data_IF_774342313360
#
_entry.id   IF_774342313360
#
_cell.length_a   1.000
_cell.length_b   1.000
_cell.length_c   1.000
_cell.angle_alpha   90.00
_cell.angle_beta   90.00
_cell.angle_gamma   90.00
#
_symmetry.space_group_name_H-M   'P 1'
#
loop_
_entity.id
_entity.type
_entity.pdbx_description
1 polymer ?
#
# COMPACT_ATOMS: atom_id res chain seq x y z
N UNK A 1 -17.40 -18.41 -0.02
CA UNK A 1 -17.10 -17.74 0.60
C UNK A 1 -18.26 -17.55 1.13
N UNK A 2 -18.97 -16.91 0.25
CA UNK A 2 -20.34 -15.97 0.53
C UNK A 2 -21.15 -16.51 0.71
N UNK A 3 -21.59 -17.72 0.49
CA UNK A 3 -22.88 -18.69 0.07
C UNK A 3 -22.65 -19.89 1.47
N UNK A 4 -21.53 -20.16 1.67
CA UNK A 4 -20.38 -21.83 2.49
C UNK A 4 -20.54 -20.99 4.22
N UNK A 5 -19.94 -19.80 4.01
CA UNK A 5 -18.99 -19.26 5.15
C UNK A 5 -19.71 -17.67 5.78
N UNK A 6 -20.99 -17.65 5.19
CA UNK A 6 -20.86 -16.04 5.14
C UNK A 6 -20.28 -14.64 5.49
N UNK A 7 -19.91 -14.64 4.40
CA UNK A 7 -18.49 -13.68 3.99
C UNK A 7 -19.34 -12.25 3.41
N UNK A 8 -19.23 -11.52 3.91
CA UNK A 8 -19.07 -10.18 3.23
C UNK A 8 -18.33 -9.90 1.88
N UNK A 9 -18.48 -9.84 0.65
CA UNK A 9 -17.36 -9.98 -0.13
C UNK A 9 -17.22 -8.44 -1.12
N UNK A 10 -16.46 -8.33 -1.04
CA UNK A 10 -15.68 -6.81 -2.12
C UNK A 10 -14.54 -7.58 -3.10
N UNK A 11 -15.24 -7.15 -4.59
CA UNK A 11 -14.20 -7.57 -5.70
C UNK A 11 -13.74 -5.73 -6.22
N UNK A 12 -12.66 -5.43 -5.91
CA UNK A 12 -12.17 -4.37 -7.32
C UNK A 12 -11.37 -5.23 -8.33
N UNK A 13 -11.87 -5.09 -8.95
CA UNK A 13 -11.39 -5.65 -10.28
C UNK A 13 -10.45 -4.25 -11.02
N UNK A 14 -9.07 -4.51 -11.15
CA UNK A 14 -8.81 -3.12 -12.57
C UNK A 14 -8.46 -3.85 -13.46
N UNK A 15 -8.57 -5.13 -14.00
CA UNK A 15 -8.88 -5.35 -15.46
C UNK A 15 -9.79 -5.33 -16.08
N UNK A 16 -11.20 -5.40 -15.12
CA UNK A 16 -12.78 -5.28 -15.70
C UNK A 16 -13.33 -4.31 -14.87
N UNK A 17 -13.02 -2.73 -15.02
CA UNK A 17 -13.32 -1.46 -13.59
C UNK A 17 -14.60 -1.57 -13.78
N UNK A 18 -15.51 -1.80 -14.88
CA UNK A 18 -16.79 -1.64 -15.19
C UNK A 18 -17.30 -2.78 -14.67
N UNK A 19 -17.12 -3.46 -14.27
CA UNK A 19 -18.04 -4.60 -13.19
C UNK A 19 -17.14 -4.72 -11.68
N UNK A 20 -16.21 -3.62 -11.45
CA UNK A 20 -15.80 -3.68 -10.26
C UNK A 20 -16.74 -3.11 -9.22
N UNK A 21 -16.48 -3.43 -8.18
CA UNK A 21 -16.98 -2.68 -6.60
C UNK A 21 -16.24 -1.45 -6.88
N UNK A 22 -16.75 -0.24 -6.22
CA UNK A 22 -16.42 1.47 -5.83
C UNK A 22 -14.81 1.17 -4.99
N UNK A 23 -14.16 1.75 -4.65
CA UNK A 23 -12.81 2.10 -3.97
C UNK A 23 -12.74 3.53 -4.06
N UNK A 24 -13.25 4.08 -3.63
CA UNK A 24 -12.67 5.45 -3.29
C UNK A 24 -12.16 6.19 -2.05
N UNK A 25 -10.48 6.70 -3.00
CA UNK A 25 -9.46 6.73 -1.85
C UNK A 25 -9.76 7.89 -0.52
N UNK A 26 -11.07 8.60 -1.31
CA UNK A 26 -11.38 9.76 0.31
C UNK A 26 -12.39 9.19 0.94
N UNK A 27 -12.61 8.35 0.76
CA UNK A 27 -14.07 7.66 1.74
C UNK A 27 -14.07 7.78 3.17
N UNK A 28 -12.71 7.70 3.65
CA UNK A 28 -12.20 7.32 5.07
C UNK A 28 -12.33 9.28 5.69
N UNK A 29 -11.65 10.29 4.58
CA UNK A 29 -11.43 11.67 4.81
C UNK A 29 -12.72 11.78 5.16
N UNK A 30 -13.53 11.74 4.22
CA UNK A 30 -15.45 12.26 4.03
C UNK A 30 -15.98 11.95 5.08
N UNK A 31 -16.10 10.69 5.29
CA UNK A 31 -16.04 10.20 7.08
C UNK A 31 -15.78 11.02 7.72
N UNK A 32 -14.96 10.84 8.59
CA UNK A 32 -14.59 11.66 9.33
C UNK A 32 -14.76 13.05 9.70
N UNK A 33 -14.71 13.67 7.87
CA UNK A 33 -15.16 15.09 8.28
C UNK A 33 -16.33 15.39 8.58
N UNK A 34 -17.50 14.33 7.46
CA UNK A 34 -19.04 14.20 7.88
C UNK A 34 -19.33 14.10 9.08
N UNK A 35 -18.63 13.56 10.21
CA UNK A 35 -18.60 12.97 11.49
C UNK A 35 -18.56 14.49 12.61
N UNK A 36 -17.62 15.25 11.97
CA UNK A 36 -17.25 16.34 12.64
C UNK A 36 -18.25 17.79 11.83
N UNK A 37 -18.76 17.30 11.14
CA UNK A 37 -19.94 18.30 10.61
C UNK A 37 -21.17 17.85 12.01
N UNK A 38 -21.65 17.05 11.98
CA UNK A 38 -22.70 16.31 12.78
C UNK A 38 -22.52 16.95 13.95
N UNK A 39 -20.94 16.53 15.10
CA UNK A 39 -20.56 17.11 15.49
C UNK A 39 -19.58 17.81 15.89
N UNK A 40 -20.08 19.69 15.71
CA UNK A 40 -18.05 20.58 15.81
C UNK A 40 -17.73 20.25 17.07
N UNK A 41 -17.70 20.00 17.83
CA UNK A 41 -17.11 19.79 19.18
C UNK A 41 -15.97 18.47 18.90
N UNK A 42 -16.07 17.51 18.27
CA UNK A 42 -15.75 16.77 17.99
C UNK A 42 -14.16 16.89 16.93
N UNK A 43 -13.36 17.29 17.86
CA UNK A 43 -12.19 17.81 17.00
C UNK A 43 -10.96 16.51 16.61
N UNK A 44 -11.56 15.58 17.41
CA UNK A 44 -10.90 14.18 16.79
C UNK A 44 -11.24 13.62 15.57
N UNK A 45 -12.40 13.93 15.57
CA UNK A 45 -12.54 13.27 13.64
C UNK A 45 -12.25 14.24 13.12
N UNK A 46 -12.19 15.62 13.26
CA UNK A 46 -11.64 16.73 11.75
C UNK A 46 -9.43 16.40 12.23
N UNK A 47 -9.21 16.34 13.27
CA UNK A 47 -8.28 15.71 12.88
C UNK A 47 -7.59 14.65 11.95
N UNK A 48 -8.37 13.37 12.54
CA UNK A 48 -8.58 12.45 11.89
C UNK A 48 -8.17 12.56 9.98
N UNK A 49 -9.21 13.77 10.05
CA UNK A 49 -9.73 13.58 8.42
C UNK A 49 -8.35 14.19 7.71
N UNK A 50 -8.06 15.20 8.61
CA UNK A 50 -6.36 16.13 8.08
C UNK A 50 -5.59 15.46 8.08
N UNK A 51 -5.25 14.42 9.03
CA UNK A 51 -4.50 13.47 9.00
C UNK A 51 -4.58 12.17 7.84
N UNK A 52 -5.25 11.75 7.76
CA UNK A 52 -6.09 11.12 6.54
C UNK A 52 -5.33 11.66 4.68
N UNK A 53 -5.90 12.73 4.92
CA UNK A 53 -5.81 13.42 3.69
C UNK A 53 -4.05 14.12 3.34
N UNK A 54 -3.17 13.94 4.29
CA UNK A 54 -1.97 14.33 4.64
C UNK A 54 -1.66 13.35 4.19
N UNK A 55 -1.19 11.92 4.67
CA UNK A 55 -1.07 10.51 4.03
C UNK A 55 -1.46 10.03 2.77
N UNK A 56 -2.48 10.05 2.32
CA UNK A 56 -3.34 9.93 1.33
C UNK A 56 -2.36 11.66 -0.09
N UNK A 57 -2.13 12.59 0.23
CA UNK A 57 -1.74 13.17 -0.64
C UNK A 57 0.15 12.82 -0.76
N UNK A 58 0.97 12.62 0.51
CA UNK A 58 2.00 12.37 0.64
C UNK A 58 2.18 11.39 -0.32
N UNK A 59 1.12 10.38 0.05
CA UNK A 59 1.49 9.00 -1.26
C UNK A 59 1.39 9.10 -2.86
N UNK A 60 0.34 9.89 -3.23
CA UNK A 60 0.29 10.48 -4.60
C UNK A 60 1.28 11.12 -5.02
N UNK A 61 1.91 11.95 -3.89
CA UNK A 61 2.90 13.19 -4.45
C UNK A 61 4.24 12.49 -4.37
N UNK A 62 4.70 12.20 -3.43
CA UNK A 62 6.06 11.12 -2.90
C UNK A 62 5.92 9.53 -2.99
N UNK A 63 5.12 8.92 -4.16
CA UNK A 63 4.99 7.71 -3.76
C UNK A 63 7.00 6.88 -3.26
N UNK A 64 7.61 7.67 -3.68
CA UNK A 64 8.73 6.54 -3.27
C UNK A 64 9.58 7.29 -1.84
N UNK A 65 8.84 7.77 -1.15
CA UNK A 65 8.74 7.97 0.52
C UNK A 65 9.81 8.88 1.02
N UNK A 66 10.93 9.77 -0.19
CA UNK A 66 11.24 11.19 0.45
C UNK A 66 11.24 11.96 -0.50
N UNK A 67 11.32 13.23 -0.23
CA UNK A 67 10.90 14.18 -0.89
C UNK A 67 12.61 15.09 -1.19
N UNK A 68 13.71 14.36 -0.31
CA UNK A 68 14.69 14.66 -0.30
C UNK A 68 15.67 13.96 -1.19
N UNK A 69 14.78 12.92 -2.19
CA UNK A 69 15.53 12.33 -3.59
C UNK A 69 15.04 13.33 -4.47
N UNK A 70 14.59 14.45 -4.96
CA UNK A 70 13.97 15.26 -5.62
C UNK A 70 15.22 16.74 -5.26
N UNK A 71 16.13 16.53 -4.87
CA UNK A 71 17.47 17.38 -4.23
C UNK A 71 17.07 18.99 -4.18
N UNK A 72 17.37 19.50 -5.63
CA UNK A 72 16.71 20.97 -5.33
C UNK A 72 15.28 21.21 -6.34
N UNK A 73 14.50 20.22 -5.95
CA UNK A 73 13.05 20.61 -6.70
C UNK A 73 12.68 20.05 -5.50
N UNK A 74 12.94 19.46 -4.45
CA UNK A 74 12.30 18.71 -3.08
C UNK A 74 10.79 19.98 -2.56
N UNK A 75 11.64 21.49 -2.32
CA UNK A 75 10.39 22.47 -2.63
C UNK A 75 9.40 22.04 -3.40
N UNK A 76 9.35 21.75 -4.69
CA UNK A 76 8.37 21.71 -5.90
C UNK A 76 7.19 20.58 -4.97
N UNK A 77 8.10 19.63 -4.67
CA UNK A 77 6.63 18.21 -3.77
C UNK A 77 6.64 18.36 -2.59
N UNK A 78 6.95 19.13 -1.72
CA UNK A 78 6.64 19.58 -0.27
C UNK A 78 5.65 20.52 -0.72
N UNK A 79 5.63 21.57 -1.75
CA UNK A 79 4.58 21.96 -1.49
C UNK A 79 3.54 21.62 -2.26
N UNK A 80 3.51 20.74 -2.74
CA UNK A 80 2.16 20.03 -3.89
C UNK A 80 1.94 19.24 -2.82
N UNK A 81 2.42 18.68 -1.63
CA UNK A 81 2.14 17.67 -1.01
C UNK A 81 0.87 18.19 0.26
N UNK A 82 1.40 19.95 0.26
CA UNK A 82 0.61 20.82 0.63
C UNK A 82 -0.80 21.24 0.37
N UNK A 83 -0.73 21.58 -0.94
CA UNK A 83 -1.59 21.91 -1.80
C UNK A 83 -2.64 20.73 -1.87
N UNK A 84 -2.15 19.56 -2.08
CA UNK A 84 -3.27 18.39 -2.55
C UNK A 84 -4.12 18.22 -1.51
N UNK A 85 -3.41 17.77 -0.22
CA UNK A 85 -4.26 17.64 1.39
C UNK A 85 -4.85 18.90 1.48
N UNK A 86 -4.59 20.17 1.09
CA UNK A 86 -5.35 21.48 0.91
C UNK A 86 -6.89 21.25 0.47
N UNK A 87 -6.34 20.69 -1.04
CA UNK A 87 -7.67 20.99 -1.70
C UNK A 87 -8.62 19.52 -1.75
N UNK A 88 -8.21 18.51 -1.27
CA UNK A 88 -9.12 17.20 -0.49
C UNK A 88 -9.32 17.47 0.81
N UNK A 89 -8.85 18.40 1.36
CA UNK A 89 -9.90 18.71 2.80
C UNK A 89 -10.71 19.53 2.31
N UNK A 90 -10.75 20.48 1.26
CA UNK A 90 -11.74 21.60 1.06
C UNK A 90 -12.75 20.73 0.17
N UNK A 91 -12.65 20.03 -0.82
CA UNK A 91 -13.73 18.81 -0.80
C UNK A 91 -14.41 18.04 0.08
N UNK A 92 -13.77 17.57 1.18
CA UNK A 92 -14.15 16.60 2.13
C UNK A 92 -15.24 17.74 2.96
N UNK A 93 -14.47 19.12 3.48
CA UNK A 93 -15.61 20.08 4.12
C UNK A 93 -17.20 20.73 3.36
N UNK A 94 -16.28 21.00 2.20
CA UNK A 94 -16.98 22.10 1.17
C UNK A 94 -18.17 21.28 0.02
N UNK A 95 -17.99 20.06 0.00
CA UNK A 95 -18.68 19.51 -1.19
C UNK A 95 -19.50 18.38 -1.08
N UNK A 96 -20.45 18.14 0.19
CA UNK A 96 -20.50 16.83 0.54
C UNK A 96 -21.82 16.75 0.56
N UNK A 97 -22.10 15.56 -0.53
CA UNK A 97 -23.35 14.82 -1.05
C UNK A 97 -24.98 15.09 -0.66
N UNK A 98 -25.54 15.89 -1.49
CA UNK A 98 -26.86 16.24 -1.04
C UNK A 98 -27.99 14.98 -1.04
N UNK A 99 -28.95 14.55 -0.22
CA UNK A 99 -29.46 13.33 -0.12
C UNK A 99 -30.38 12.99 -1.31
N UNK A 100 -30.07 11.31 -1.39
CA UNK A 100 -29.99 11.07 -3.07
C UNK A 100 -28.78 11.37 -3.62
N UNK A 101 -28.05 12.22 -3.99
CA UNK A 101 -27.18 12.42 -4.95
C UNK A 101 -25.86 11.39 -4.26
N UNK A 102 -25.08 11.03 -5.40
CA UNK A 102 -24.14 10.44 -5.80
C UNK A 102 -22.40 11.34 -4.67
N UNK A 103 -21.91 10.49 -4.58
CA UNK A 103 -20.90 10.97 -4.26
C UNK A 103 -19.63 11.77 -4.59
N UNK A 104 -19.50 12.82 -4.34
CA UNK A 104 -18.64 13.58 -5.30
C UNK A 104 -17.18 14.16 -5.02
N UNK A 105 -17.20 13.61 -3.73
CA UNK A 105 -15.62 14.03 -2.98
C UNK A 105 -14.89 12.88 -3.51
N UNK A 106 -14.23 12.74 -4.61
CA UNK A 106 -13.15 11.97 -4.97
C UNK A 106 -11.96 12.28 -5.48
N UNK A 107 -11.07 11.41 -5.70
CA UNK A 107 -9.75 12.16 -6.24
C UNK A 107 -9.40 13.22 -7.46
N UNK A 108 -10.77 12.65 -8.41
CA UNK A 108 -10.87 13.20 -9.86
C UNK A 108 -11.47 14.30 -9.89
N UNK A 109 -12.33 14.72 -8.73
CA UNK A 109 -12.82 16.01 -8.16
C UNK A 109 -11.71 16.98 -8.18
N UNK A 110 -10.95 16.52 -7.50
CA UNK A 110 -9.62 17.02 -6.55
C UNK A 110 -8.54 17.68 -7.86
N UNK A 111 -8.29 16.90 -8.98
CA UNK A 111 -8.22 16.98 -10.27
C UNK A 111 -8.74 18.33 -10.82
N UNK A 112 -10.18 17.79 -11.39
CA UNK A 112 -10.79 18.97 -11.62
C UNK A 112 -11.05 20.64 -10.84
N UNK A 113 -10.96 20.28 -9.59
CA UNK A 113 -11.21 21.30 -8.99
C UNK A 113 -9.54 22.41 -8.75
N UNK A 114 -8.37 21.32 -9.15
CA UNK A 114 -7.04 22.12 -9.30
C UNK A 114 -7.05 22.87 -10.88
N UNK A 115 -7.31 21.86 -12.03
CA UNK A 115 -7.48 22.61 -12.90
C UNK A 115 -8.72 24.00 -13.19
N UNK A 116 -9.56 24.10 -12.44
CA UNK A 116 -10.69 24.98 -12.75
C UNK A 116 -10.05 26.50 -11.93
N UNK A 117 -9.07 25.96 -11.14
CA UNK A 117 -8.69 26.92 -10.18
C UNK A 117 -7.24 27.48 -10.77
N UNK A 118 -6.84 26.70 -12.01
CA UNK A 118 -5.51 27.04 -12.81
C UNK A 118 -6.27 28.15 -13.83
N UNK A 119 -7.31 27.50 -14.35
CA UNK A 119 -8.24 27.90 -15.52
C UNK A 119 -8.60 29.53 -15.76
N UNK A 120 -8.78 29.75 -14.38
CA UNK A 120 -9.45 31.32 -13.76
C UNK A 120 -8.81 32.56 -14.34
N UNK A 121 -8.65 33.18 -14.86
CA UNK A 121 -8.10 34.43 -15.39
C UNK A 121 -7.84 35.03 -13.91
N UNK A 122 -6.96 35.71 -13.94
CA UNK A 122 -6.20 36.51 -12.97
C UNK A 122 -6.76 37.73 -12.46
N UNK A 123 -7.96 37.41 -11.64
CA UNK A 123 -8.92 38.39 -11.36
C UNK A 123 -7.64 39.28 -10.26
N UNK A 124 -7.56 41.00 -10.36
CA UNK A 124 -6.68 41.61 -9.60
C UNK A 124 -5.49 41.20 -8.86
N UNK A 125 -4.75 40.48 -10.45
CA UNK A 125 -3.12 39.74 -10.21
C UNK A 125 -3.58 38.72 -8.92
N UNK A 126 -4.60 37.54 -8.42
CA UNK A 126 -4.52 36.83 -8.19
C UNK A 126 -5.08 35.27 -9.11
N UNK A 127 -4.55 34.13 -8.87
CA UNK A 127 -5.46 33.14 -9.27
C UNK A 127 -6.04 32.97 -8.52
N UNK A 128 -7.47 31.46 -9.46
CA UNK A 128 -8.70 31.16 -8.62
C UNK A 128 -8.43 30.45 -7.05
N UNK A 129 -7.08 30.45 -7.40
CA UNK A 129 -6.59 29.17 -5.93
C UNK A 129 -6.64 30.35 -5.04
N UNK A 130 -6.05 31.43 -5.04
CA UNK A 130 -5.49 33.05 -4.10
C UNK A 130 -6.86 33.19 -3.69
N UNK A 131 -8.42 33.44 -4.46
CA UNK A 131 -9.37 34.29 -4.11
C UNK A 131 -9.77 33.35 -3.55
N UNK A 132 -9.69 31.99 -3.82
CA UNK A 132 -10.47 30.87 -2.84
C UNK A 132 -10.11 30.33 -1.67
N UNK A 133 -8.75 30.79 -1.50
CA UNK A 133 -8.04 30.97 0.18
C UNK A 133 -8.50 32.06 0.51
N UNK A 134 -8.11 33.32 0.44
CA UNK A 134 -8.71 34.45 0.70
C UNK A 134 -10.21 34.42 1.19
N UNK A 135 -11.00 33.84 0.48
CA UNK A 135 -12.50 33.60 1.33
C UNK A 135 -12.13 32.90 2.29
N UNK A 136 -11.21 32.12 2.99
CA UNK A 136 -11.82 31.51 3.90
C UNK A 136 -11.09 32.12 5.31
N UNK A 137 -11.61 31.88 6.97
CA UNK A 137 -11.18 32.15 7.83
C UNK A 137 -9.48 32.15 7.78
N UNK A 138 -8.68 33.39 8.20
CA UNK A 138 -7.18 32.73 8.69
C UNK A 138 -6.21 31.64 9.04
N UNK A 139 -7.25 31.44 9.99
CA UNK A 139 -6.96 29.70 10.92
C UNK A 139 -7.72 28.40 10.02
N UNK A 140 -7.98 28.86 9.30
CA UNK A 140 -8.36 27.85 7.97
C UNK A 140 -7.21 26.72 7.90
N UNK A 141 -7.24 25.49 8.43
CA UNK A 141 -5.74 24.46 8.14
C UNK A 141 -5.75 24.48 6.92
N UNK A 142 -6.45 24.68 5.69
CA UNK A 142 -6.16 24.42 4.27
C UNK A 142 -5.54 25.44 3.81
N UNK A 143 -5.70 26.53 4.51
CA UNK A 143 -4.56 27.55 4.11
C UNK A 143 -3.30 27.39 4.44
N UNK A 144 -3.10 27.50 6.09
CA UNK A 144 -2.05 27.11 6.35
C UNK A 144 -1.49 25.62 5.31
N UNK A 145 -2.09 24.75 5.41
CA UNK A 145 -1.34 23.39 4.89
C UNK A 145 -0.66 23.80 3.01
N UNK A 146 -1.64 24.78 2.43
CA UNK A 146 -1.22 25.88 0.86
C UNK A 146 0.02 26.81 1.35
N UNK A 147 -0.11 27.28 2.34
CA UNK A 147 1.15 28.33 2.86
C UNK A 147 1.79 28.51 2.03
N UNK A 148 2.52 27.30 1.89
CA UNK A 148 3.97 27.03 1.40
C UNK A 148 4.00 27.58 -0.44
N UNK A 149 2.78 26.92 -0.74
CA UNK A 149 2.43 27.44 -2.27
C UNK A 149 1.75 28.85 -2.61
N UNK A 150 0.94 29.10 -1.71
CA UNK A 150 0.63 30.78 -1.58
C UNK A 150 1.38 31.66 -1.36
N UNK A 151 2.71 31.62 -0.90
CA UNK A 151 3.70 32.75 -0.37
C UNK A 151 4.51 32.63 -1.42
N UNK A 152 4.70 31.36 -2.54
CA UNK A 152 5.54 31.51 -3.45
C UNK A 152 5.30 32.37 -4.83
N UNK A 153 6.06 32.52 -5.42
CA UNK A 153 6.43 33.63 -6.69
C UNK A 153 5.33 32.54 -7.79
N UNK A 154 4.95 33.99 -8.66
CA UNK A 154 3.67 33.19 -9.57
C UNK A 154 4.10 32.05 -10.47
N UNK A 155 5.16 31.99 -10.88
CA UNK A 155 6.39 31.05 -11.54
C UNK A 155 6.17 29.58 -10.64
N UNK A 156 6.73 30.00 -9.35
CA UNK A 156 6.73 28.69 -8.39
C UNK A 156 5.50 28.13 -8.55
N UNK A 157 4.69 28.87 -8.13
CA UNK A 157 3.19 28.66 -7.91
C UNK A 157 2.56 27.49 -8.85
N UNK A 158 2.77 27.87 -10.30
CA UNK A 158 2.43 27.33 -11.37
C UNK A 158 3.49 26.18 -11.37
N UNK A 159 4.53 26.25 -10.92
CA UNK A 159 5.70 24.37 -10.82
C UNK A 159 4.91 23.77 -10.10
N UNK A 160 4.27 24.31 -8.48
CA UNK A 160 3.49 23.69 -7.73
C UNK A 160 2.45 23.07 -8.37
N UNK A 161 1.51 23.61 -8.66
CA UNK A 161 -0.04 22.88 -9.36
C UNK A 161 0.42 21.73 -10.51
N UNK A 162 1.70 22.09 -11.49
CA UNK A 162 1.86 21.47 -12.40
C UNK A 162 2.69 19.66 -12.00
N UNK A 163 3.32 19.97 -11.03
CA UNK A 163 3.88 18.71 -10.08
C UNK A 163 2.13 18.19 -9.85
N UNK A 164 1.06 18.62 -8.94
CA UNK A 164 0.32 18.15 -8.45
C UNK A 164 -0.95 17.74 -9.88
N UNK A 165 -1.17 18.51 -10.61
CA UNK A 165 -1.64 17.80 -11.87
C UNK A 165 -0.99 16.56 -12.49
N UNK A 166 0.36 16.59 -12.80
CA UNK A 166 1.12 15.63 -13.72
C UNK A 166 0.79 14.37 -12.69
N UNK A 167 0.81 14.35 -11.03
CA UNK A 167 0.57 13.03 -10.12
C UNK A 167 -0.66 12.45 -10.57
N UNK A 168 -2.24 13.65 -10.45
CA UNK A 168 -3.35 13.29 -10.56
C UNK A 168 -3.61 12.84 -12.09
N UNK A 169 -2.39 12.72 -12.88
CA UNK A 169 -2.90 12.59 -14.24
C UNK A 169 -3.08 11.04 -14.49
N UNK A 170 -2.45 10.39 -13.76
CA UNK A 170 -2.32 8.91 -13.25
C UNK A 170 -3.88 8.38 -13.37
N UNK A 171 -4.88 9.00 -12.76
CA UNK A 171 -6.08 8.44 -12.24
C UNK A 171 -7.24 8.85 -13.21
N UNK A 172 -6.94 9.60 -14.33
CA UNK A 172 -7.69 10.03 -15.29
C UNK A 172 -7.87 9.03 -16.31
N UNK A 173 -8.16 7.93 -15.96
CA UNK A 173 -8.86 7.46 -17.17
C UNK A 173 -10.40 6.31 -16.79
N UNK A 174 -11.15 6.85 -17.86
CA UNK A 174 -12.64 6.21 -17.74
C UNK A 174 -13.04 5.34 -17.40
N UNK A 175 -12.22 3.82 -17.38
CA UNK A 175 -12.31 2.49 -16.73
C UNK A 175 -12.04 2.63 -15.46
N UNK A 176 -11.04 3.09 -14.70
CA UNK A 176 -10.41 3.30 -13.62
C UNK A 176 -11.75 4.96 -12.84
N UNK A 177 -12.40 5.26 -13.40
CA UNK A 177 -13.15 6.48 -12.71
C UNK A 177 -14.03 5.71 -12.05
N UNK A 178 -15.10 4.07 -12.92
CA UNK A 178 -15.85 3.83 -11.87
C UNK A 178 -15.44 2.50 -10.89
N UNK A 179 -13.83 2.90 -10.46
CA UNK A 179 -13.77 2.20 -9.44
C UNK A 179 -13.29 3.29 -7.81
N UNK A 180 -12.48 4.24 -8.51
CA UNK A 180 -12.09 5.56 -7.61
C UNK A 180 -12.77 6.37 -7.39
N UNK A 181 -14.46 6.46 -8.00
CA UNK A 181 -15.21 7.36 -8.30
C UNK A 181 -16.71 6.91 -7.35
N UNK A 182 -16.49 5.85 -6.48
CA UNK A 182 -17.95 4.75 -5.93
C UNK A 182 -17.00 4.63 -4.43
N UNK A 183 -17.97 4.45 -3.28
CA UNK A 183 -17.42 4.17 -2.10
C UNK A 183 -17.12 2.49 -2.26
N UNK A 184 -16.35 2.25 -1.29
CA UNK A 184 -16.21 0.53 -0.86
C UNK A 184 -17.31 0.26 -0.44
N UNK A 185 -18.11 -1.00 -0.83
CA UNK A 185 -19.08 -1.87 -0.03
C UNK A 185 -18.70 -2.31 1.20
N UNK A 186 -17.27 -2.42 1.23
CA UNK A 186 -16.29 -2.66 2.71
C UNK A 186 -15.58 -1.96 3.39
N UNK A 187 -15.39 -1.20 4.49
CA UNK A 187 -14.63 0.00 4.91
C UNK A 187 -14.06 -0.92 5.91
N UNK A 188 -12.82 -0.06 6.49
CA UNK A 188 -12.12 -0.89 7.54
C UNK A 188 -12.37 -0.94 8.83
N UNK A 189 -13.76 -0.50 9.29
CA UNK A 189 -14.45 -0.78 10.79
C UNK A 189 -14.78 -1.99 10.18
N UNK A 190 -15.54 -2.25 9.39
CA UNK A 190 -16.52 -3.95 8.95
C UNK A 190 -15.53 -4.46 8.49
N UNK A 191 -14.47 -4.61 7.92
CA UNK A 191 -13.12 -5.32 7.75
C UNK A 191 -12.75 -6.24 9.18
N UNK A 192 -12.41 -5.09 10.52
CA UNK A 192 -11.79 -5.64 11.58
C UNK A 192 -13.14 -6.31 12.41
N UNK A 193 -14.61 -6.24 11.91
CA UNK A 193 -15.38 -6.34 13.02
C UNK A 193 -16.33 -7.90 12.41
N UNK A 194 -16.57 -7.68 11.26
CA UNK A 194 -17.50 -8.42 10.54
C UNK A 194 -16.61 -9.85 9.83
N UNK A 195 -17.35 -10.46 9.22
CA UNK A 195 -17.08 -11.77 8.44
C UNK A 195 -16.66 -10.87 7.00
N UNK A 196 -15.52 -10.41 6.64
CA UNK A 196 -15.47 -9.25 4.85
C UNK A 196 -14.65 -10.18 4.11
N UNK A 197 -14.60 -10.18 2.83
CA UNK A 197 -13.48 -10.88 2.37
C UNK A 197 -13.12 -9.77 1.16
N UNK A 198 -12.59 -9.03 1.15
CA UNK A 198 -12.22 -8.18 -0.58
C UNK A 198 -11.10 -8.81 -0.94
N UNK A 199 -11.02 -8.69 -2.66
CA UNK A 199 -10.54 -9.49 -3.24
C UNK A 199 -9.69 -8.14 -4.40
N UNK A 200 -8.42 -8.21 -4.35
CA UNK A 200 -7.98 -7.23 -5.34
C UNK A 200 -7.70 -7.42 -6.67
N UNK A 201 -8.25 -7.78 -7.94
CA UNK A 201 -7.33 -8.03 -9.22
C UNK A 201 -6.49 -7.24 -10.29
N UNK A 202 -5.89 -7.44 -10.16
CA UNK A 202 -4.51 -6.88 -10.88
C UNK A 202 -4.43 -7.35 -12.19
N UNK A 203 -4.25 -6.51 -13.06
CA UNK A 203 -3.86 -6.31 -14.94
C UNK A 203 -2.76 -6.78 -14.67
N UNK A 204 -2.50 -8.05 -15.34
CA UNK A 204 -0.74 -8.34 -15.66
C UNK A 204 0.21 -7.55 -16.48
N UNK A 205 -0.91 -6.71 -17.57
CA UNK A 205 -0.42 -5.97 -19.17
C UNK A 205 -0.34 -4.47 -18.82
N UNK A 206 -0.71 -4.34 -17.47
CA UNK A 206 -0.69 -2.45 -17.09
C UNK A 206 -0.52 -2.24 -15.86
N UNK A 207 0.86 -2.21 -16.10
CA UNK A 207 1.45 -1.18 -14.91
C UNK A 207 0.98 0.04 -13.96
N UNK A 208 0.28 0.62 -15.15
CA UNK A 208 -0.35 2.14 -14.51
C UNK A 208 -1.17 1.81 -13.74
N UNK A 209 -2.04 1.25 -13.91
CA UNK A 209 -3.42 0.35 -12.89
C UNK A 209 -2.80 -0.07 -12.00
N UNK A 210 -1.50 -0.60 -11.70
CA UNK A 210 -1.01 -1.41 -9.91
C UNK A 210 -0.76 -0.09 -9.61
N UNK A 211 -0.13 0.61 -9.79
CA UNK A 211 -0.03 2.07 -8.82
C UNK A 211 -1.80 2.39 -7.83
N UNK A 212 -2.82 2.29 -8.46
CA UNK A 212 -3.62 2.55 -7.48
C UNK A 212 -3.88 1.15 -6.86
N UNK A 213 -3.48 -0.32 -7.23
CA UNK A 213 -3.48 -0.97 -6.10
C UNK A 213 -2.95 -0.92 -5.00
N UNK A 214 -1.62 -0.40 -5.07
CA UNK A 214 -0.54 -0.05 -4.20
C UNK A 214 -1.25 0.91 -3.28
N UNK A 215 -1.58 1.82 -3.51
CA UNK A 215 -2.41 2.74 -3.14
C UNK A 215 -3.35 2.20 -2.21
N UNK A 216 -4.72 1.54 -2.51
CA UNK A 216 -5.75 1.25 -2.28
C UNK A 216 -5.08 0.39 -1.03
N UNK A 217 -4.29 -0.88 -1.29
CA UNK A 217 -3.54 -1.69 0.15
C UNK A 217 -2.79 -0.70 1.18
N UNK A 218 -1.96 0.34 0.97
CA UNK A 218 -1.75 1.35 1.56
C UNK A 218 -2.65 2.19 2.14
N UNK A 219 -3.92 2.85 2.06
CA UNK A 219 -4.95 3.32 2.71
C UNK A 219 -5.75 2.51 3.51
N UNK A 220 -6.58 1.41 3.20
CA UNK A 220 -6.46 -0.04 4.13
C UNK A 220 -5.91 -0.48 5.26
N UNK A 221 -4.71 -0.30 4.88
CA UNK A 221 -3.98 -0.57 5.90
C UNK A 221 -3.72 0.16 6.88
N UNK A 222 -3.36 1.36 6.66
CA UNK A 222 -3.54 2.74 7.61
C UNK A 222 -4.78 2.86 8.24
N UNK A 223 -5.91 2.58 7.18
CA UNK A 223 -7.06 2.64 7.95
C UNK A 223 -7.38 1.54 9.25
N UNK A 224 -7.29 -0.02 9.14
CA UNK A 224 -7.05 -0.92 9.90
C UNK A 224 -5.63 -0.21 11.14
N UNK A 225 -5.01 0.22 11.02
CA UNK A 225 -4.09 0.53 12.42
C UNK A 225 -4.81 1.37 12.79
N UNK A 226 -5.40 2.71 12.41
CA UNK A 226 -6.37 3.63 12.94
C UNK A 226 -7.83 3.09 13.66
N UNK A 227 -8.51 1.86 13.07
CA UNK A 227 -9.11 0.73 13.82
C UNK A 227 -8.55 0.25 14.97
N UNK A 228 -7.63 -0.43 15.12
CA UNK A 228 -6.77 -1.13 16.09
C UNK A 228 -6.32 -0.16 17.32
N UNK A 229 -6.37 1.28 16.41
CA UNK A 229 -5.81 2.26 17.99
C UNK A 229 -7.06 2.79 18.46
N UNK A 230 -8.14 2.48 17.71
CA UNK A 230 -9.33 2.87 18.90
C UNK A 230 -10.35 2.07 19.32
N UNK A 231 -9.55 0.79 19.73
CA UNK A 231 -9.55 -0.69 20.01
C UNK A 231 -8.44 -1.36 20.73
N UNK A 232 -8.19 -0.76 22.27
CA UNK A 232 -7.08 -0.76 22.65
C UNK A 232 -5.50 -1.25 22.00
N UNK A 233 -5.31 -0.62 20.96
CA UNK A 233 -4.19 -1.35 20.00
C UNK A 233 -4.45 -3.30 19.18
N UNK A 234 -5.84 -3.30 18.99
CA UNK A 234 -5.89 -4.51 18.25
C UNK A 234 -7.44 -4.29 17.82
N UNK A 235 -7.30 -4.87 16.19
CA UNK A 235 -8.31 -5.48 15.77
C UNK A 235 -9.29 -6.60 16.53
N UNK A 236 -10.52 -6.38 16.78
CA UNK A 236 -11.63 -7.31 16.95
C UNK A 236 -11.11 -8.67 16.12
N UNK A 237 -11.29 -8.62 15.21
CA UNK A 237 -11.52 -10.14 14.19
C UNK A 237 -9.62 -10.02 13.61
N UNK A 238 -8.88 -10.83 13.35
CA UNK A 238 -7.66 -11.13 12.65
C UNK A 238 -8.19 -10.72 11.15
N UNK A 239 -7.42 -10.16 10.59
CA UNK A 239 -7.38 -9.53 9.02
C UNK A 239 -6.00 -10.21 8.84
N UNK A 240 -6.43 -10.86 7.33
CA UNK A 240 -5.47 -11.45 6.76
C UNK A 240 -4.96 -11.05 5.89
N UNK A 241 -3.95 -10.35 4.94
CA UNK A 241 -3.90 -10.08 3.95
C UNK A 241 -2.42 -11.29 2.77
N UNK A 242 -3.48 -11.60 1.71
CA UNK A 242 -2.56 -12.53 0.49
C UNK A 242 -2.32 -11.91 -0.15
N UNK A 243 -0.80 -11.65 -0.29
CA UNK A 243 -0.07 -10.36 -0.77
C UNK A 243 0.45 -12.00 -2.07
N UNK A 244 -0.23 -12.26 -3.00
CA UNK A 244 0.01 -13.14 -4.20
C UNK A 244 0.77 -12.56 -4.79
N UNK A 245 2.02 -12.65 -5.86
CA UNK A 245 2.99 -12.04 -6.29
C UNK A 245 3.85 -10.99 -6.34
N UNK A 246 3.58 -11.07 -4.77
CA UNK A 246 4.39 -10.00 -3.93
C UNK A 246 5.60 -9.28 -4.73
N UNK A 247 6.48 -10.27 -5.13
CA UNK A 247 7.64 -9.93 -6.09
C UNK A 247 7.44 -9.18 -6.82
N UNK A 248 6.32 -9.17 -7.73
CA UNK A 248 5.72 -8.82 -8.90
C UNK A 248 5.08 -7.31 -9.14
N UNK A 249 4.47 -7.43 -8.05
CA UNK A 249 3.46 -6.48 -7.63
C UNK A 249 4.42 -4.84 -7.23
N UNK A 250 3.73 -3.71 -7.60
CA UNK A 250 4.47 -2.65 -7.16
C UNK A 250 4.29 -2.50 -5.69
N UNK A 251 5.55 -1.95 -5.23
CA UNK A 251 5.64 -1.90 -4.21
C UNK A 251 4.84 -0.54 -3.64
N UNK A 252 4.34 -1.32 -2.04
CA UNK A 252 4.00 -0.35 -1.32
C UNK A 252 4.58 -0.27 -0.14
N UNK A 253 4.19 0.71 0.69
CA UNK A 253 4.84 0.52 2.07
C UNK A 253 4.44 -0.38 3.26
N UNK A 254 5.05 -1.86 3.04
CA UNK A 254 4.62 -2.97 3.22
C UNK A 254 5.45 -3.28 5.08
N UNK A 255 6.66 -2.49 5.04
CA UNK A 255 7.53 -2.68 6.21
C UNK A 255 6.80 -2.09 7.59
N UNK A 256 6.00 -1.43 7.74
CA UNK A 256 5.66 -0.86 8.73
C UNK A 256 4.52 -2.04 9.23
N UNK A 257 3.82 -2.90 8.25
CA UNK A 257 2.88 -3.87 8.27
C UNK A 257 3.39 -5.31 9.10
N UNK A 258 4.52 -5.63 9.11
CA UNK A 258 5.49 -6.50 8.82
C UNK A 258 5.89 -6.25 10.25
N UNK A 259 6.21 -5.03 10.65
CA UNK A 259 6.90 -4.78 11.95
C UNK A 259 5.61 -4.52 13.10
N UNK A 260 4.78 -3.95 12.83
CA UNK A 260 3.60 -3.43 13.78
C UNK A 260 2.06 -4.47 13.63
N UNK A 261 2.02 -5.06 12.62
CA UNK A 261 1.02 -5.40 11.84
C UNK A 261 0.49 -6.71 13.25
N UNK A 262 1.69 -7.52 13.42
CA UNK A 262 1.18 -8.40 14.49
C UNK A 262 0.62 -8.13 15.93
N UNK A 263 0.79 -7.32 16.36
CA UNK A 263 0.64 -6.71 17.70
C UNK A 263 -1.05 -6.21 17.32
N UNK A 264 -1.36 -5.91 16.31
CA UNK A 264 -2.46 -5.77 16.02
C UNK A 264 -3.49 -6.50 15.20
N UNK A 265 -3.27 -7.90 15.36
CA UNK A 265 -4.00 -8.74 14.74
C UNK A 265 -3.84 -8.48 12.71
N UNK A 266 -2.97 -8.06 12.59
CA UNK A 266 -2.90 -7.70 11.42
C UNK A 266 -2.00 -8.94 10.92
N UNK A 267 -2.15 -10.24 9.55
CA UNK A 267 -1.08 -10.95 9.28
C UNK A 267 -0.68 -11.04 8.10
N UNK A 268 0.11 -10.92 7.22
CA UNK A 268 0.41 -10.77 5.99
C UNK A 268 1.24 -12.21 5.62
N UNK A 269 0.50 -12.54 4.72
CA UNK A 269 1.06 -14.04 3.68
C UNK A 269 1.50 -13.80 2.40
N UNK A 270 2.38 -13.72 2.59
CA UNK A 270 3.64 -12.97 0.83
C UNK A 270 3.75 -14.39 0.33
N UNK A 271 3.46 -13.98 -0.82
CA UNK A 271 3.95 -15.13 -1.96
C UNK A 271 4.78 -14.79 -3.14
N UNK A 272 5.83 -15.31 -2.96
CA UNK A 272 6.55 -14.80 -4.17
C UNK A 272 7.20 -15.91 -4.37
N UNK A 273 8.04 -15.39 -6.02
CA UNK A 273 8.80 -16.67 -7.13
C UNK A 273 10.36 -17.21 -6.68
N UNK A 274 10.76 -15.66 -6.28
CA UNK A 274 12.10 -16.12 -6.06
C UNK A 274 12.54 -14.55 -4.56
N UNK A 275 13.56 -14.83 -4.07
CA UNK A 275 14.29 -13.75 -2.79
C UNK A 275 14.58 -12.64 -4.27
N UNK A 276 15.16 -12.67 -5.26
CA UNK A 276 15.36 -12.04 -6.40
C UNK A 276 14.06 -10.77 -6.73
N UNK A 277 13.27 -11.78 -6.81
CA UNK A 277 12.27 -9.92 -7.44
C UNK A 277 11.68 -9.52 -5.76
N UNK A 278 12.41 -10.25 -4.68
CA UNK A 278 11.75 -9.50 -3.48
C UNK A 278 12.90 -8.31 -3.62
N UNK A 279 13.65 -8.60 -3.75
CA UNK A 279 14.67 -7.74 -3.34
C UNK A 279 15.12 -6.35 -4.47
N UNK A 280 14.47 -6.75 -5.54
CA UNK A 280 14.09 -5.91 -6.73
C UNK A 280 13.11 -4.94 -6.15
N UNK A 281 12.16 -5.36 -5.69
CA UNK A 281 11.33 -4.01 -5.43
C UNK A 281 11.55 -3.62 -4.17
N UNK A 282 12.19 -4.05 -2.79
CA UNK A 282 12.30 -3.57 -1.83
C UNK A 282 13.34 -3.27 -1.19
N UNK A 283 14.59 -3.68 -2.00
CA UNK A 283 15.89 -3.82 -1.99
C UNK A 283 16.26 -4.50 -0.89
N UNK A 284 17.70 -5.35 -0.82
CA UNK A 284 18.20 -6.40 -0.06
C UNK A 284 17.98 -6.39 1.37
N UNK A 285 17.64 -4.94 1.97
CA UNK A 285 17.34 -4.83 3.40
C UNK A 285 15.93 -4.93 3.67
N UNK A 286 15.24 -4.34 2.55
CA UNK A 286 14.04 -4.83 2.64
C UNK A 286 13.64 -6.18 2.72
N UNK A 287 14.39 -6.53 1.55
CA UNK A 287 13.44 -8.58 1.41
C UNK A 287 14.06 -9.14 2.80
N UNK A 288 14.93 -8.63 2.95
CA UNK A 288 15.65 -9.17 4.63
C UNK A 288 14.42 -9.04 6.11
N UNK A 289 14.26 -8.03 6.10
CA UNK A 289 13.20 -7.59 6.82
C UNK A 289 11.81 -8.21 6.98
N UNK A 290 11.42 -8.64 5.29
CA UNK A 290 10.22 -9.03 5.35
C UNK A 290 10.00 -10.61 5.98
N UNK A 291 11.87 -11.27 4.89
CA UNK A 291 11.57 -12.94 5.22
C UNK A 291 11.77 -13.26 7.19
N UNK A 292 12.69 -12.61 7.80
CA UNK A 292 12.99 -12.27 9.10
C UNK A 292 11.66 -11.82 9.96
N UNK A 293 10.93 -11.30 9.63
CA UNK A 293 9.28 -11.15 9.97
C UNK A 293 8.49 -12.15 9.51
N UNK A 294 8.74 -13.41 8.49
CA UNK A 294 7.62 -14.60 8.53
C UNK A 294 8.47 -15.28 9.05
N UNK A 295 7.19 -15.76 10.37
CA UNK A 295 7.47 -16.97 11.40
C UNK A 295 7.54 -18.51 10.85
N UNK A 296 6.74 -18.72 9.79
CA UNK A 296 6.28 -19.76 8.70
C UNK A 296 6.77 -19.42 7.24
N UNK A 297 8.32 -20.72 6.91
CA UNK A 297 8.33 -20.15 5.74
C UNK A 297 7.97 -21.67 4.55
N UNK A 298 6.90 -21.45 3.68
CA UNK A 298 6.58 -23.11 2.44
C UNK A 298 7.46 -22.33 1.55
N UNK A 299 8.19 -24.01 0.92
CA UNK A 299 8.73 -23.86 -0.39
C UNK A 299 8.80 -24.75 -0.80
N UNK A 300 8.87 -25.16 -2.43
CA UNK A 300 9.37 -26.27 -3.03
C UNK A 300 9.27 -25.81 -4.46
N UNK A 301 9.35 -26.66 -5.32
CA UNK A 301 9.27 -26.50 -7.04
C UNK A 301 10.21 -25.19 -7.66
N UNK A 302 11.14 -25.42 -7.42
CA UNK A 302 12.27 -24.41 -7.71
C UNK A 302 13.25 -24.81 -9.12
N UNK A 303 13.07 -23.60 -9.82
CA UNK A 303 13.64 -23.80 -11.24
C UNK A 303 15.19 -24.52 -10.62
N UNK A 304 16.01 -24.89 -12.25
CA UNK A 304 17.46 -25.92 -11.94
C UNK A 304 18.19 -24.88 -11.47
N UNK A 305 18.13 -23.16 -12.01
CA UNK A 305 19.15 -22.30 -11.90
C UNK A 305 18.75 -21.50 -10.32
N UNK A 306 17.93 -21.88 -9.66
CA UNK A 306 17.47 -21.07 -8.32
C UNK A 306 18.62 -20.89 -7.78
N UNK A 307 18.72 -19.85 -7.45
CA UNK A 307 19.60 -18.92 -5.92
C UNK A 307 18.88 -19.32 -4.94
N UNK A 308 17.77 -19.14 -4.90
CA UNK A 308 16.76 -19.07 -3.52
C UNK A 308 17.27 -20.94 -2.73
N UNK A 309 17.12 -21.84 -3.82
CA UNK A 309 16.90 -23.08 -3.22
C UNK A 309 18.59 -22.95 -2.37
N UNK A 310 19.68 -22.35 -2.56
CA UNK A 310 20.96 -22.56 -1.95
C UNK A 310 20.83 -21.80 -0.74
N UNK A 311 20.18 -20.55 -0.93
CA UNK A 311 20.03 -19.53 0.44
C UNK A 311 19.17 -20.21 1.46
N UNK A 312 18.20 -20.98 1.24
CA UNK A 312 17.08 -21.75 1.93
C UNK A 312 17.58 -23.28 2.32
N UNK A 313 18.50 -23.98 1.73
CA UNK A 313 19.28 -25.02 2.01
C UNK A 313 19.67 -24.86 3.59
N UNK A 314 20.86 -23.40 3.00
CA UNK A 314 21.48 -22.74 4.06
C UNK A 314 21.14 -22.43 5.42
N UNK A 315 19.75 -21.87 5.67
CA UNK A 315 18.44 -22.22 6.39
C UNK A 315 18.30 -23.12 7.35
N UNK A 316 18.14 -23.85 6.03
CA UNK A 316 17.51 -25.11 7.15
C UNK A 316 18.55 -25.68 7.85
N UNK A 317 20.29 -25.28 7.60
CA UNK A 317 21.11 -25.69 8.27
C UNK A 317 21.58 -27.04 7.81
N UNK A 318 22.69 -27.67 8.95
CA UNK A 318 23.38 -29.12 8.36
C UNK A 318 23.46 -30.08 9.70
N UNK A 319 23.57 -31.49 8.87
CA UNK A 319 23.67 -32.54 10.33
C UNK A 319 25.05 -32.80 9.87
N UNK A 320 25.51 -33.89 11.04
CA UNK A 320 26.68 -34.24 10.82
C UNK A 320 26.27 -35.94 10.68
N UNK A 321 26.95 -36.08 9.62
CA UNK A 321 27.15 -37.47 8.59
C UNK A 321 27.70 -38.30 8.92
N UNK A 322 28.14 -39.61 8.82
CA UNK A 322 29.32 -40.46 9.00
C UNK A 322 29.27 -40.76 7.46
N UNK A 323 30.59 -40.64 6.89
CA UNK A 323 31.31 -40.64 5.23
C UNK A 323 31.87 -42.19 5.13
N UNK A 324 32.23 -42.70 4.80
CA UNK A 324 33.08 -43.65 4.44
C UNK A 324 33.84 -44.05 3.07
N UNK A 325 34.98 -44.32 2.82
CA UNK A 325 35.60 -44.92 2.02
C UNK A 325 35.71 -46.35 2.22
N UNK A 326 35.83 -47.31 1.15
CA UNK A 326 35.77 -48.60 1.25
C UNK A 326 36.79 -49.06 -0.08
N UNK A 327 38.09 -49.27 0.19
CA UNK A 327 39.12 -49.52 -0.41
C UNK A 327 39.14 -50.99 -0.93
N UNK A 328 38.42 -51.68 -1.97
CA UNK A 328 38.90 -52.97 -2.18
C UNK A 328 39.87 -53.03 -2.94
N UNK A 329 41.00 -53.41 -2.21
CA UNK A 329 42.35 -54.29 -2.96
C UNK A 329 42.10 -55.40 -1.88
N UNK A 330 43.81 -56.14 -1.66
CA UNK A 330 43.83 -57.29 -1.29
C UNK A 330 43.74 -57.28 -0.02
N UNK A 331 43.67 -56.58 0.86
CA UNK A 331 42.96 -56.31 2.49
C UNK A 331 41.94 -54.75 1.83
N UNK A 332 41.13 -55.63 2.30
CA UNK A 332 39.70 -54.18 2.41
C UNK A 332 40.44 -53.37 3.55
N UNK A 333 40.27 -51.98 3.59
CA UNK A 333 39.99 -51.07 4.52
C UNK A 333 38.98 -49.87 4.40
N UNK A 334 38.56 -49.88 5.61
CA UNK A 334 37.54 -48.58 5.38
C UNK A 334 37.99 -47.53 6.54
N UNK A 335 37.81 -46.70 5.95
CA UNK A 335 37.97 -45.46 6.42
C UNK A 335 36.39 -44.65 6.77
N UNK A 336 36.24 -44.31 8.14
CA UNK A 336 34.98 -43.90 8.46
C UNK A 336 35.13 -42.62 8.95
N UNK A 337 34.66 -41.31 8.16
CA UNK A 337 35.03 -40.46 8.66
C UNK A 337 33.50 -38.88 9.18
N UNK A 338 33.81 -38.18 9.85
CA UNK A 338 32.48 -37.21 10.06
C UNK A 338 32.20 -36.08 9.70
N UNK A 339 31.53 -36.22 9.09
CA UNK A 339 31.27 -35.07 7.79
C UNK A 339 29.89 -33.90 8.13
N UNK A 340 30.13 -32.91 7.71
CA UNK A 340 29.34 -31.75 7.76
C UNK A 340 28.26 -32.30 6.68
N UNK A 341 26.90 -32.24 7.00
CA UNK A 341 26.23 -31.93 5.26
C UNK A 341 24.92 -31.48 5.74
N UNK A 342 24.40 -30.13 4.77
CA UNK A 342 23.26 -30.05 5.10
C UNK A 342 22.08 -30.72 5.13
N UNK A 343 20.76 -30.34 5.92
CA UNK A 343 19.84 -31.27 6.13
C UNK A 343 19.01 -31.72 4.74
N UNK A 344 19.39 -30.45 4.18
CA UNK A 344 18.68 -30.60 2.32
C UNK A 344 19.40 -29.80 1.35
N UNK A 345 20.34 -30.64 0.74
CA UNK A 345 21.56 -30.40 -0.24
C UNK A 345 20.40 -28.90 -1.50
N UNK A 346 21.09 -27.59 -1.78
CA UNK A 346 19.46 -27.52 -3.14
C UNK A 346 19.49 -28.49 -4.24
N UNK A 347 19.97 -28.86 -4.22
CA UNK A 347 20.18 -30.39 -5.26
C UNK A 347 18.58 -31.39 -5.18
N UNK A 348 18.54 -31.74 -3.79
CA UNK A 348 17.75 -32.05 -3.21
C UNK A 348 15.97 -31.34 -3.36
N UNK A 349 16.47 -30.15 -2.96
CA UNK A 349 15.16 -29.39 -2.82
C UNK A 349 14.62 -29.07 -4.62
N UNK A 350 15.68 -28.75 -5.42
CA UNK A 350 15.50 -28.73 -6.40
C UNK A 350 14.34 -29.77 -7.41
N UNK A 351 14.47 -31.12 -6.13
CA UNK A 351 14.27 -32.47 -6.66
C UNK A 351 13.42 -32.81 -5.96
N UNK A 352 12.34 -31.59 -4.93
CA UNK A 352 10.91 -32.17 -4.61
C UNK A 352 10.18 -32.64 -5.77
N UNK A 353 9.30 -33.49 -5.58
CA UNK A 353 8.17 -33.70 -6.12
C UNK A 353 6.94 -32.62 -6.14
N UNK A 354 6.50 -32.20 -7.62
CA UNK A 354 5.12 -31.53 -7.56
C UNK A 354 4.65 -31.43 -6.65
N UNK A 355 3.85 -31.02 -5.81
CA UNK A 355 2.96 -31.14 -4.39
C UNK A 355 3.05 -31.56 -3.50
N UNK A 356 4.98 -31.93 -3.46
CA UNK A 356 5.23 -31.49 -2.07
C UNK A 356 5.98 -29.92 -1.88
N UNK A 357 6.38 -29.89 -0.30
CA UNK A 357 6.38 -28.92 0.21
C UNK A 357 7.47 -28.82 0.91
N UNK A 358 8.37 -27.93 1.87
CA UNK A 358 8.88 -27.96 2.88
C UNK A 358 8.68 -26.91 3.83
N UNK A 359 8.11 -27.03 4.92
CA UNK A 359 8.08 -26.45 6.29
C UNK A 359 8.70 -26.00 7.03
N UNK A 360 9.23 -24.85 7.28
CA UNK A 360 10.61 -24.47 7.80
C UNK A 360 9.57 -23.51 9.02
N UNK A 361 9.36 -24.06 10.09
CA UNK A 361 8.83 -22.28 11.46
C UNK A 361 9.70 -22.66 12.46
N UNK A 362 9.23 -21.12 13.11
CA UNK A 362 10.08 -20.25 13.88
C UNK A 362 9.74 -21.03 15.05
N UNK A 363 10.49 -21.80 16.21
CA UNK A 363 10.23 -22.24 17.54
C UNK A 363 9.47 -23.30 17.57
#
# INVERSE_FOLDING_TARGET
ARDIYGYRISVVDLREPTRSDGNNLLTLINRYMDKHREDPKDIGAKAKAEKYAKILAKTIINPDGDAAQYGENAFFYDSAEGLLTAIVLLLAEFAPPKDGEPEKRHIVSAFKLVQDLLAVPKSRGKNGFQVLMDELPPEHKARWLAGAALTSADQSMASVMSTVMSRLNAFLDTELEQVICYDSPINAEMFASEKCAIFLILPEEDPAKNFIAALMIQNLSRELFSVADEHDGRLKNRVVLFCDELGTMPPFDILPLFSAGRSRRLTLVPIIQSLAQLEKNYGKEGAEIICDNCQDTIFGGFSPQSKTADALSAALGSRTVLSGSVSQGKESSQSLQMMERALMTPDELKSIPKGEFVVMKTG
#
